data_IF_747135062151
#
_entry.id   IF_747135062151
#
_cell.length_a   1.000
_cell.length_b   1.000
_cell.length_c   1.000
_cell.angle_alpha   90.00
_cell.angle_beta   90.00
_cell.angle_gamma   90.00
#
_symmetry.space_group_name_H-M   'P 1'
#
loop_
_entity.id
_entity.type
_entity.pdbx_description
1 polymer ?
#
# COMPACT_ATOMS: atom_id res chain seq x y z
N UNK A 1 -13.71 -34.31 62.63
CA UNK A 1 -12.64 -34.40 61.47
C UNK A 1 -13.28 -34.12 60.64
N UNK A 2 -13.13 -32.33 60.33
CA UNK A 2 -14.15 -32.04 59.24
C UNK A 2 -12.66 -31.44 58.23
N UNK A 3 -12.84 -32.00 56.88
CA UNK A 3 -11.21 -31.73 56.05
C UNK A 3 -12.26 -30.85 55.16
N UNK A 4 -11.94 -29.06 55.39
CA UNK A 4 -12.00 -28.26 54.24
C UNK A 4 -11.04 -28.37 52.95
N UNK A 5 -11.88 -28.56 51.95
CA UNK A 5 -11.72 -28.74 50.87
C UNK A 5 -11.43 -27.28 50.22
N UNK A 6 -10.20 -26.70 49.78
CA UNK A 6 -9.62 -25.25 49.21
C UNK A 6 -10.09 -25.49 47.69
N UNK A 7 -10.73 -24.77 47.51
CA UNK A 7 -11.32 -24.63 46.03
C UNK A 7 -10.34 -23.62 45.23
N UNK A 8 -9.01 -23.66 44.50
CA UNK A 8 -8.12 -22.46 44.11
C UNK A 8 -9.14 -22.18 42.75
N UNK A 9 -9.67 -21.26 42.62
CA UNK A 9 -10.43 -20.76 41.03
C UNK A 9 -9.41 -19.99 40.57
N UNK A 10 -8.63 -20.46 39.88
CA UNK A 10 -7.33 -19.94 38.88
C UNK A 10 -8.32 -19.06 37.69
N UNK A 11 -8.64 -17.84 38.19
CA UNK A 11 -8.98 -17.32 36.86
C UNK A 11 -7.79 -16.61 36.12
N UNK A 12 -7.65 -17.77 35.17
CA UNK A 12 -6.56 -17.12 33.51
C UNK A 12 -7.42 -15.73 33.17
N UNK A 13 -6.78 -14.71 33.77
CA UNK A 13 -6.46 -13.71 32.84
C UNK A 13 -5.59 -13.77 31.78
N UNK A 14 -6.24 -14.19 30.66
CA UNK A 14 -6.13 -13.78 28.80
C UNK A 14 -5.55 -12.46 28.71
N UNK A 15 -4.19 -12.27 29.08
CA UNK A 15 -4.07 -10.71 28.81
C UNK A 15 -3.52 -10.94 27.56
N UNK A 16 -4.86 -10.22 26.77
CA UNK A 16 -4.30 -10.20 25.24
C UNK A 16 -3.46 -9.55 24.90
N UNK A 17 -1.95 -10.34 24.29
CA UNK A 17 -0.81 -10.33 23.87
C UNK A 17 -1.31 -8.89 22.82
N UNK A 18 -1.22 -7.85 22.99
CA UNK A 18 -0.80 -7.24 21.71
C UNK A 18 0.47 -7.34 21.19
N UNK A 19 0.16 -8.46 19.88
CA UNK A 19 1.67 -8.28 19.14
C UNK A 19 2.31 -7.13 18.42
N UNK A 20 3.26 -6.50 19.41
CA UNK A 20 4.02 -5.55 18.36
C UNK A 20 4.25 -6.59 17.51
N UNK A 21 3.91 -6.18 16.24
CA UNK A 21 5.06 -7.08 14.84
C UNK A 21 6.44 -6.56 15.10
N UNK A 22 7.13 -8.06 15.45
CA UNK A 22 8.70 -7.85 15.43
C UNK A 22 9.17 -6.47 14.04
N UNK A 23 9.78 -6.29 14.39
CA UNK A 23 10.57 -5.58 13.50
C UNK A 23 11.31 -6.12 12.50
N UNK A 24 11.19 -5.92 11.12
CA UNK A 24 11.62 -6.58 9.94
C UNK A 24 12.67 -5.91 9.04
N UNK A 25 13.98 -6.09 9.63
CA UNK A 25 15.41 -5.51 8.94
C UNK A 25 14.96 -5.48 7.19
N UNK A 26 15.02 -4.62 6.31
CA UNK A 26 14.96 -4.63 4.95
C UNK A 26 16.08 -5.79 4.83
N UNK A 27 16.42 -6.47 3.28
CA UNK A 27 17.28 -7.09 2.97
C UNK A 27 18.29 -6.18 2.36
N UNK A 28 17.65 -4.83 1.86
CA UNK A 28 18.57 -3.82 0.96
C UNK A 28 17.84 -2.44 1.41
N UNK A 29 19.03 -2.19 2.63
CA UNK A 29 18.26 -0.81 3.26
C UNK A 29 19.16 0.68 2.40
N UNK A 30 18.29 1.88 2.57
CA UNK A 30 18.51 3.11 1.72
C UNK A 30 19.24 3.05 0.25
N UNK A 31 18.58 1.84 -0.21
CA UNK A 31 19.09 1.96 -1.98
C UNK A 31 18.49 3.22 -2.53
N UNK A 32 19.59 4.21 -3.41
CA UNK A 32 19.32 4.99 -4.00
C UNK A 32 18.52 4.98 -5.21
N UNK A 33 17.54 5.79 -5.72
CA UNK A 33 16.70 5.15 -6.56
C UNK A 33 17.26 6.83 -7.65
N UNK A 34 17.52 8.22 -7.08
CA UNK A 34 17.96 9.23 -7.60
C UNK A 34 19.04 10.04 -6.85
N UNK A 35 19.78 10.73 -7.89
CA UNK A 35 20.56 11.73 -7.22
C UNK A 35 19.64 13.18 -6.90
N UNK A 36 18.51 13.27 -7.34
CA UNK A 36 18.31 14.50 -7.03
C UNK A 36 17.99 14.77 -5.71
N UNK A 37 17.62 14.25 -4.72
CA UNK A 37 17.35 14.81 -4.05
C UNK A 37 17.50 13.50 -2.84
N UNK A 38 18.08 14.14 -1.41
CA UNK A 38 18.64 13.01 -0.14
C UNK A 38 17.67 11.74 -0.12
N UNK A 39 16.42 12.59 -0.32
CA UNK A 39 15.23 11.66 0.20
C UNK A 39 14.97 10.32 -0.81
N UNK A 40 15.62 10.49 -1.79
CA UNK A 40 15.31 9.77 -3.08
C UNK A 40 15.55 8.12 -2.37
N UNK A 41 15.30 7.80 -1.64
CA UNK A 41 15.66 6.06 -1.26
C UNK A 41 14.58 5.71 -1.13
N UNK A 42 14.72 4.48 -0.56
CA UNK A 42 14.36 2.88 -1.08
C UNK A 42 14.75 1.84 -0.02
N UNK A 43 13.59 0.81 1.16
CA UNK A 43 14.34 0.00 1.40
C UNK A 43 13.51 -1.03 1.09
N UNK A 44 14.30 -2.51 0.68
CA UNK A 44 13.69 -3.38 -0.07
C UNK A 44 13.68 -4.99 0.86
N UNK A 45 13.00 -6.01 1.23
CA UNK A 45 12.53 -6.63 1.90
C UNK A 45 12.40 -8.03 0.62
N UNK A 46 13.16 -8.70 0.85
CA UNK A 46 13.19 -10.01 -0.35
C UNK A 46 12.56 -11.48 0.21
N UNK A 47 11.97 -11.82 -0.37
CA UNK A 47 11.37 -13.36 -0.45
C UNK A 47 12.32 -14.31 -0.79
N UNK A 48 12.46 -15.14 0.27
CA UNK A 48 13.60 -16.46 0.01
C UNK A 48 12.33 -17.26 -1.19
N UNK A 49 13.67 -17.18 -2.55
CA UNK A 49 12.94 -18.16 -3.44
C UNK A 49 13.80 -17.92 -4.72
N UNK A 50 13.65 -19.19 -5.21
CA UNK A 50 14.47 -19.46 -6.38
C UNK A 50 13.91 -18.74 -7.26
N UNK A 51 13.10 -18.53 -7.97
CA UNK A 51 12.09 -17.79 -8.93
C UNK A 51 11.74 -16.98 -8.67
N UNK A 52 11.87 -15.74 -9.71
CA UNK A 52 11.72 -13.75 -9.36
C UNK A 52 10.28 -13.87 -9.00
N UNK A 53 10.38 -13.13 -8.03
CA UNK A 53 9.27 -12.83 -6.75
C UNK A 53 8.40 -11.54 -7.48
N UNK A 54 7.13 -11.78 -7.13
CA UNK A 54 6.01 -10.48 -7.13
C UNK A 54 6.54 -9.49 -6.17
N UNK A 55 6.18 -8.26 -6.47
CA UNK A 55 6.66 -7.02 -5.55
C UNK A 55 5.78 -6.29 -5.40
N UNK A 56 5.31 -6.09 -3.88
CA UNK A 56 4.48 -4.59 -3.54
C UNK A 56 5.58 -3.48 -3.32
N UNK A 57 5.71 -2.50 -3.94
CA UNK A 57 5.81 -0.91 -3.05
C UNK A 57 4.76 -0.21 -2.46
N UNK A 58 5.32 -0.05 -1.36
CA UNK A 58 4.98 1.15 -0.73
C UNK A 58 5.28 2.50 -0.56
N UNK A 59 4.47 3.46 -0.50
CA UNK A 59 4.52 5.05 -0.40
C UNK A 59 3.81 5.60 1.11
N UNK A 60 4.69 6.05 2.30
CA UNK A 60 4.35 6.73 3.33
C UNK A 60 3.12 7.53 2.82
N UNK A 61 2.27 7.97 4.12
CA UNK A 61 1.79 9.04 4.20
C UNK A 61 2.55 9.86 4.81
N UNK A 62 1.69 11.03 5.45
CA UNK A 62 1.92 12.47 5.87
C UNK A 62 2.43 13.56 5.09
N UNK A 63 0.95 14.03 3.88
CA UNK A 63 0.62 15.43 3.45
C UNK A 63 1.87 15.60 2.91
N UNK A 64 2.86 14.93 2.46
CA UNK A 64 3.97 15.26 1.63
C UNK A 64 5.05 16.26 2.64
N UNK A 65 4.90 16.16 3.67
CA UNK A 65 5.88 16.85 4.89
C UNK A 65 6.47 15.87 5.58
N UNK A 66 6.07 15.44 6.10
CA UNK A 66 6.49 14.20 7.06
C UNK A 66 6.43 12.20 6.97
N UNK A 67 6.97 11.83 6.89
CA UNK A 67 6.68 10.63 7.14
C UNK A 67 7.95 9.68 6.91
N UNK A 68 8.46 8.77 6.88
CA UNK A 68 9.74 7.79 5.82
C UNK A 68 9.31 6.04 6.04
N UNK A 69 9.79 5.75 4.82
CA UNK A 69 10.11 4.55 4.62
C UNK A 69 10.23 2.90 5.46
N UNK A 70 10.95 3.49 6.90
CA UNK A 70 11.08 2.85 7.55
C UNK A 70 9.66 2.42 8.83
N UNK A 71 8.85 3.34 8.66
CA UNK A 71 7.54 3.38 9.33
C UNK A 71 6.73 1.87 8.56
N UNK A 72 6.98 1.25 7.51
CA UNK A 72 6.60 -0.10 6.85
C UNK A 72 7.10 -1.25 7.63
N UNK A 73 8.72 -1.08 8.34
CA UNK A 73 8.77 -2.42 8.84
C UNK A 73 7.81 -3.12 10.06
N UNK A 74 6.89 -2.75 10.57
CA UNK A 74 6.35 -2.87 11.36
C UNK A 74 5.00 -3.57 11.12
N UNK A 75 4.72 -3.42 9.15
CA UNK A 75 3.55 -3.40 8.82
C UNK A 75 3.38 -5.25 9.02
N UNK A 76 2.21 -5.40 9.67
CA UNK A 76 1.77 -6.82 9.34
C UNK A 76 2.01 -7.56 7.79
N UNK A 77 1.55 -6.79 7.17
CA UNK A 77 1.22 -7.15 5.71
C UNK A 77 3.15 -7.86 5.24
N UNK A 78 3.52 -7.31 5.51
CA UNK A 78 5.09 -7.12 5.07
C UNK A 78 5.27 -8.59 5.79
N UNK A 79 5.00 -9.09 6.76
CA UNK A 79 5.66 -10.10 8.07
C UNK A 79 4.84 -11.36 6.97
N UNK A 80 3.61 -11.10 7.16
CA UNK A 80 2.90 -12.42 6.60
C UNK A 80 2.93 -12.60 5.23
N UNK A 81 3.87 -11.50 4.03
CA UNK A 81 4.45 -12.35 3.14
C UNK A 81 4.95 -12.54 2.40
N UNK A 82 6.38 -12.41 2.79
CA UNK A 82 7.42 -12.41 2.74
C UNK A 82 7.39 -13.85 2.61
N UNK A 83 7.07 -14.70 3.49
CA UNK A 83 7.42 -16.33 3.88
C UNK A 83 6.14 -16.52 2.57
N UNK A 84 5.07 -16.30 1.99
CA UNK A 84 3.94 -16.34 0.66
C UNK A 84 4.89 -15.87 -0.80
N UNK A 85 6.59 -15.40 -0.41
CA UNK A 85 7.18 -15.14 -1.79
C UNK A 85 6.54 -14.28 -2.22
N UNK A 86 6.51 -12.94 -1.53
CA UNK A 86 6.07 -11.82 -2.10
C UNK A 86 7.21 -10.69 -1.34
N UNK A 87 7.75 -10.30 -2.35
CA UNK A 87 8.68 -9.22 -1.50
C UNK A 87 8.09 -7.58 -1.66
N UNK A 88 8.73 -7.24 -0.60
CA UNK A 88 8.10 -5.61 -0.49
C UNK A 88 9.41 -4.63 -0.53
N UNK A 89 9.02 -3.57 -1.39
CA UNK A 89 9.52 -2.13 -1.23
C UNK A 89 8.97 -0.75 -0.37
N UNK A 90 9.65 0.04 0.64
CA UNK A 90 9.11 1.39 0.92
C UNK A 90 9.79 2.22 0.30
N UNK A 91 9.34 2.82 -0.20
CA UNK A 91 9.97 4.78 -0.70
C UNK A 91 9.65 5.62 0.46
N UNK A 92 10.90 6.39 0.28
CA UNK A 92 11.06 7.63 0.70
C UNK A 92 10.79 8.51 -0.57
N UNK A 93 10.63 9.93 -0.64
CA UNK A 93 10.87 10.47 -1.64
C UNK A 93 10.53 12.10 -0.89
N UNK A 94 10.74 13.30 -2.04
CA UNK A 94 10.75 14.49 -2.05
C UNK A 94 10.06 15.07 -1.10
N UNK A 95 10.14 16.10 0.05
CA UNK A 95 9.01 16.42 0.97
C UNK A 95 8.83 17.97 0.05
N UNK A 96 7.59 17.92 0.29
CA UNK A 96 6.57 19.64 -0.87
C UNK A 96 7.68 20.68 -0.78
N UNK A 97 8.40 20.98 0.39
CA UNK A 97 9.10 21.96 0.45
C UNK A 97 10.65 22.10 -0.53
N UNK A 98 10.86 20.50 -0.69
CA UNK A 98 12.17 20.39 -1.54
C UNK A 98 11.71 20.08 -3.03
N UNK A 99 10.68 20.12 -3.34
CA UNK A 99 10.06 20.52 -4.76
C UNK A 99 9.67 21.70 -5.30
N UNK A 100 10.02 23.10 -4.43
CA UNK A 100 9.01 24.35 -4.67
C UNK A 100 7.35 24.22 -4.44
N UNK A 101 7.31 23.56 -3.97
CA UNK A 101 5.71 23.34 -3.58
C UNK A 101 4.73 22.26 -4.65
N UNK A 102 6.09 21.85 -5.97
CA UNK A 102 5.10 21.69 -7.16
C UNK A 102 4.59 20.43 -6.93
N UNK A 103 2.92 19.88 -6.06
CA UNK A 103 3.05 18.40 -6.55
C UNK A 103 2.88 17.45 -7.47
N UNK A 104 3.51 18.08 -8.81
CA UNK A 104 3.08 17.28 -10.05
C UNK A 104 4.83 17.09 -10.01
N UNK A 105 5.69 17.59 -9.69
CA UNK A 105 7.31 17.19 -9.73
C UNK A 105 7.51 16.57 -8.70
N UNK A 106 6.85 16.57 -7.22
CA UNK A 106 6.66 15.53 -6.27
C UNK A 106 6.39 14.14 -7.11
N UNK A 107 5.02 14.24 -7.35
CA UNK A 107 4.31 12.82 -8.13
C UNK A 107 5.17 12.12 -9.63
N UNK A 108 5.44 12.76 -10.15
CA UNK A 108 6.67 12.55 -11.19
C UNK A 108 8.18 11.73 -10.68
N UNK A 109 9.22 12.41 -9.84
CA UNK A 109 9.83 11.98 -9.05
C UNK A 109 9.75 10.86 -8.55
N UNK A 110 9.05 10.43 -7.80
CA UNK A 110 8.14 9.03 -7.12
C UNK A 110 8.34 8.25 -8.06
N UNK A 111 8.09 8.31 -9.80
CA UNK A 111 8.25 7.43 -11.12
C UNK A 111 9.71 6.81 -10.87
N UNK A 112 10.74 7.45 -10.60
CA UNK A 112 11.87 7.26 -10.86
C UNK A 112 12.47 5.68 -9.90
N UNK A 113 11.66 5.97 -8.69
CA UNK A 113 11.65 4.41 -7.96
C UNK A 113 11.03 3.01 -8.51
N UNK A 114 9.94 3.29 -9.01
CA UNK A 114 9.23 2.03 -9.46
C UNK A 114 10.28 2.09 -11.00
N UNK A 115 10.71 2.85 -12.15
CA UNK A 115 12.06 2.95 -12.88
C UNK A 115 13.34 2.02 -12.50
N UNK A 116 13.79 2.70 -11.36
CA UNK A 116 15.06 1.93 -10.78
C UNK A 116 14.76 0.55 -10.03
N UNK A 117 13.83 0.12 -9.73
CA UNK A 117 12.95 -1.50 -9.19
C UNK A 117 13.12 -1.83 -10.55
N UNK A 118 12.31 -1.51 -11.60
CA UNK A 118 11.94 -2.78 -12.48
C UNK A 118 13.76 -3.02 -13.87
N UNK A 119 14.61 -1.60 -13.48
CA UNK A 119 15.57 -1.50 -14.35
C UNK A 119 16.41 -2.73 -13.42
N UNK A 120 16.70 -2.78 -12.09
CA UNK A 120 17.46 -3.73 -11.34
C UNK A 120 16.58 -4.95 -11.21
N UNK A 121 15.21 -5.19 -11.43
CA UNK A 121 14.43 -6.39 -11.12
C UNK A 121 15.36 -8.17 -11.36
N UNK A 122 15.88 -7.98 -12.10
CA UNK A 122 16.87 -9.14 -12.17
C UNK A 122 18.22 -9.32 -11.16
N UNK A 123 18.90 -8.27 -11.24
CA UNK A 123 19.52 -8.17 -9.74
C UNK A 123 18.74 -8.61 -8.55
N UNK A 124 17.90 -7.84 -8.09
CA UNK A 124 17.02 -8.54 -6.96
C UNK A 124 15.88 -9.62 -7.32
N UNK A 125 16.23 -10.30 -7.49
CA UNK A 125 15.24 -11.90 -7.87
C UNK A 125 13.47 -11.26 -7.87
N UNK A 126 13.37 -9.84 -8.86
CA UNK A 126 12.08 -9.96 -8.63
C UNK A 126 11.73 -9.71 -10.12
N UNK A 127 10.35 -10.06 -10.59
CA UNK A 127 9.60 -9.97 -11.64
C UNK A 127 8.68 -8.86 -12.21
N UNK A 128 9.54 -8.13 -12.83
CA UNK A 128 9.02 -6.66 -13.38
C UNK A 128 7.82 -7.03 -14.13
N UNK A 129 7.48 -7.84 -13.80
CA UNK A 129 5.68 -8.35 -14.52
C UNK A 129 4.89 -8.33 -13.71
N UNK A 130 5.30 -8.62 -12.17
CA UNK A 130 4.38 -8.80 -11.21
C UNK A 130 4.57 -7.08 -9.58
N UNK A 131 4.69 -6.50 -10.48
CA UNK A 131 4.19 -5.12 -10.09
C UNK A 131 3.18 -4.61 -9.35
N UNK A 132 2.98 -4.40 -7.84
CA UNK A 132 1.72 -3.67 -7.45
C UNK A 132 2.11 -2.56 -6.93
N UNK A 133 1.27 -1.54 -6.41
CA UNK A 133 1.45 -0.29 -5.51
C UNK A 133 1.21 -0.08 -4.33
N UNK A 134 0.90 0.40 -3.81
CA UNK A 134 -0.02 0.67 -2.35
C UNK A 134 0.59 1.83 -1.63
N UNK A 135 -0.43 2.68 -0.73
CA UNK A 135 0.03 3.74 -0.18
C UNK A 135 -1.06 4.29 0.45
N UNK A 136 -0.94 5.22 1.39
CA UNK A 136 -2.02 5.74 2.57
C UNK A 136 -1.71 7.42 2.35
N UNK A 137 -2.71 7.79 2.01
CA UNK A 137 -2.75 9.07 2.48
C UNK A 137 -2.02 9.79 1.59
N UNK A 138 -1.65 10.52 1.20
CA UNK A 138 -0.61 11.35 0.52
C UNK A 138 -0.09 9.71 -0.45
N UNK A 139 0.75 8.81 -0.02
CA UNK A 139 0.89 7.89 -1.06
C UNK A 139 -0.22 7.31 -1.28
N UNK A 140 -1.75 7.51 -0.94
CA UNK A 140 -2.75 7.48 -1.79
C UNK A 140 -2.65 7.73 -3.21
N UNK A 141 -2.25 8.98 -3.26
CA UNK A 141 -2.22 10.15 -4.34
C UNK A 141 -1.07 9.68 -5.26
N UNK A 142 -0.11 9.63 -4.66
CA UNK A 142 1.17 8.77 -4.96
C UNK A 142 0.98 6.99 -6.27
N UNK A 143 0.55 6.20 -5.14
CA UNK A 143 -0.36 5.48 -5.71
C UNK A 143 -1.29 4.93 -7.10
N UNK A 144 -2.10 6.18 -7.37
CA UNK A 144 -3.32 6.62 -8.11
C UNK A 144 -2.63 7.11 -9.43
N UNK A 145 -1.58 8.36 -8.86
CA UNK A 145 -0.64 8.95 -10.21
C UNK A 145 -0.41 8.03 -11.12
N UNK A 146 1.13 7.07 -10.09
CA UNK A 146 1.75 6.11 -10.79
C UNK A 146 1.23 5.43 -11.31
N UNK A 147 -0.16 4.56 -11.26
CA UNK A 147 -0.62 3.64 -12.07
C UNK A 147 -1.67 3.89 -12.89
N UNK A 148 -2.22 5.33 -12.66
CA UNK A 148 -2.93 5.76 -13.99
C UNK A 148 -2.16 7.03 -14.60
N UNK A 149 -1.18 7.72 -14.32
CA UNK A 149 -0.74 9.52 -15.22
C UNK A 149 0.51 8.77 -15.99
N UNK A 150 0.84 7.70 -15.30
CA UNK A 150 2.30 7.08 -15.73
C UNK A 150 2.00 5.36 -16.48
N UNK A 151 2.84 5.59 -17.70
CA UNK A 151 3.01 3.75 -18.22
C UNK A 151 3.87 3.31 -17.44
N UNK A 152 3.95 2.34 -15.94
CA UNK A 152 5.02 2.03 -15.79
C UNK A 152 5.23 0.25 -15.38
N UNK A 153 4.57 -0.06 -16.28
CA UNK A 153 4.02 -1.28 -15.73
C UNK A 153 3.48 -2.13 -14.43
N UNK A 154 2.41 -1.33 -13.98
CA UNK A 154 2.21 -1.37 -12.56
C UNK A 154 0.76 -2.28 -13.07
N UNK A 155 0.97 -3.59 -12.27
CA UNK A 155 -0.54 -4.71 -12.31
C UNK A 155 -1.54 -3.96 -11.70
N UNK A 156 -1.58 -3.73 -10.34
CA UNK A 156 -2.64 -3.41 -9.86
C UNK A 156 -2.62 -2.22 -8.48
N UNK A 157 -3.33 -1.61 -7.99
CA UNK A 157 -2.94 -0.54 -6.80
C UNK A 157 -4.28 -0.50 -5.56
N UNK A 158 -3.33 -0.11 -4.58
CA UNK A 158 -4.05 -0.23 -3.56
C UNK A 158 -3.68 1.30 -2.80
N UNK A 159 -4.57 2.44 -3.06
CA UNK A 159 -4.75 3.55 -2.76
C UNK A 159 -5.66 3.50 -1.41
N UNK A 160 -4.94 3.41 -0.10
CA UNK A 160 -5.50 3.90 1.45
C UNK A 160 -5.72 5.26 2.21
N UNK A 161 -7.00 4.85 2.69
CA UNK A 161 -7.58 6.36 3.02
C UNK A 161 -7.04 7.80 1.98
N UNK A 162 -8.34 7.59 1.02
CA UNK A 162 -8.14 8.89 -0.07
C UNK A 162 -8.04 9.65 0.49
N UNK A 163 -7.43 11.20 0.41
CA UNK A 163 -7.31 12.63 1.01
C UNK A 163 -8.13 13.52 -0.20
N UNK A 164 -8.67 14.38 0.72
CA UNK A 164 -9.44 15.48 -0.52
C UNK A 164 -8.38 15.56 -1.62
N UNK A 165 -7.47 15.39 -1.79
CA UNK A 165 -6.82 15.64 -3.22
C UNK A 165 -7.32 15.00 -4.30
N UNK A 166 -7.70 14.01 -3.98
CA UNK A 166 -8.11 12.61 -5.02
C UNK A 166 -8.77 13.49 -6.40
N UNK A 167 -9.97 14.47 -6.25
CA UNK A 167 -10.41 14.90 -7.69
C UNK A 167 -9.51 15.55 -8.47
N UNK A 168 -7.99 15.85 -7.97
CA UNK A 168 -7.18 16.62 -9.00
C UNK A 168 -6.54 14.71 -10.04
N UNK A 169 -6.85 13.69 -9.19
CA UNK A 169 -6.47 12.78 -10.25
C UNK A 169 -7.81 11.99 -11.10
N UNK A 170 -8.48 12.44 -10.83
CA UNK A 170 -9.81 11.58 -11.11
C UNK A 170 -9.57 11.73 -12.77
N UNK A 171 -9.32 13.27 -13.81
CA UNK A 171 -8.94 13.38 -15.02
C UNK A 171 -8.04 12.19 -15.52
N UNK A 172 -6.87 11.91 -14.77
CA UNK A 172 -5.25 10.64 -14.88
C UNK A 172 -6.09 9.34 -14.72
N UNK A 173 -7.32 8.76 -14.20
CA UNK A 173 -7.77 7.61 -14.11
C UNK A 173 -8.12 6.82 -15.76
N UNK A 174 -7.97 6.42 -15.90
CA UNK A 174 -7.85 5.67 -17.37
C UNK A 174 -8.49 3.72 -17.42
N UNK A 175 -9.37 3.62 -18.51
CA UNK A 175 -10.03 2.68 -18.72
C UNK A 175 -9.26 1.42 -18.69
N UNK A 176 -8.21 1.47 -19.51
CA UNK A 176 -7.13 0.63 -19.74
C UNK A 176 -5.85 0.83 -18.61
N UNK A 177 -5.73 1.49 -17.47
CA UNK A 177 -5.16 1.50 -16.09
C UNK A 177 -5.02 0.02 -15.32
N UNK A 178 -4.55 -0.24 -14.46
CA UNK A 178 -4.27 -1.18 -13.52
C UNK A 178 -5.57 -1.19 -12.44
N UNK A 179 -6.33 -2.17 -12.17
CA UNK A 179 -7.52 -2.08 -11.36
C UNK A 179 -7.06 -1.58 -9.75
N UNK A 180 -8.02 -1.10 -9.32
CA UNK A 180 -7.81 -0.62 -7.95
C UNK A 180 -8.81 -1.59 -7.40
N UNK A 181 -7.96 -1.66 -5.61
CA UNK A 181 -8.68 -1.89 -4.63
C UNK A 181 -8.10 -0.87 -3.59
N UNK A 182 -9.76 -0.14 -3.45
CA UNK A 182 -9.48 1.11 -2.56
C UNK A 182 -9.92 1.02 -1.14
N UNK A 183 -9.43 1.66 0.09
CA UNK A 183 -10.08 1.21 1.49
C UNK A 183 -9.80 2.43 2.21
N UNK A 184 -10.93 2.79 2.81
CA UNK A 184 -11.01 3.50 3.66
C UNK A 184 -11.39 3.54 5.11
N UNK A 185 -10.76 3.93 5.85
CA UNK A 185 -10.97 3.97 7.53
C UNK A 185 -11.83 4.74 8.18
N UNK A 186 -12.01 6.12 7.69
CA UNK A 186 -12.06 7.33 8.31
C UNK A 186 -13.81 7.43 8.20
N UNK A 187 -14.32 7.74 9.40
CA UNK A 187 -16.38 7.95 9.11
C UNK A 187 -16.37 9.17 8.15
N UNK A 188 -17.29 9.73 8.63
CA UNK A 188 -17.77 11.23 8.28
C UNK A 188 -17.27 11.85 8.55
N UNK A 189 -17.02 12.23 9.69
CA UNK A 189 -16.22 13.59 10.15
C UNK A 189 -14.63 13.89 9.89
N UNK A 190 -13.98 12.86 9.19
CA UNK A 190 -12.46 13.47 8.67
C UNK A 190 -12.82 14.01 7.63
N UNK A 191 -12.26 15.43 7.72
CA UNK A 191 -12.63 16.65 6.66
C UNK A 191 -11.36 15.78 5.68
N UNK A 192 -10.01 15.30 6.30
CA UNK A 192 -9.04 14.97 4.82
C UNK A 192 -9.43 14.00 4.50
N UNK A 193 -9.60 12.90 4.83
CA UNK A 193 -9.86 11.48 4.65
C UNK A 193 -11.78 11.13 4.39
N UNK A 194 -12.57 12.15 4.00
CA UNK A 194 -13.78 11.79 4.47
C UNK A 194 -13.91 10.94 3.39
N UNK A 195 -15.37 9.57 3.72
CA UNK A 195 -15.30 8.33 2.56
C UNK A 195 -15.59 9.13 1.43
N UNK A 196 -16.38 10.33 1.02
CA UNK A 196 -16.71 10.66 -0.20
C UNK A 196 -15.30 10.12 -0.95
N UNK A 197 -14.41 10.28 -0.78
CA UNK A 197 -12.74 10.85 -2.04
C UNK A 197 -12.45 9.65 -2.26
N UNK A 198 -13.02 8.37 -1.78
CA UNK A 198 -13.08 6.87 -2.24
C UNK A 198 -14.18 6.71 -3.11
N UNK A 199 -15.43 7.26 -2.86
CA UNK A 199 -16.72 6.59 -3.10
C UNK A 199 -15.98 7.64 -5.26
N UNK A 200 -15.72 8.82 -4.77
CA UNK A 200 -15.32 9.82 -6.14
C UNK A 200 -14.72 8.66 -7.02
N UNK A 201 -13.39 8.60 -6.26
CA UNK A 201 -12.81 7.25 -6.83
C UNK A 201 -13.42 5.97 -7.92
N UNK A 202 -13.87 5.49 -6.88
CA UNK A 202 -15.46 4.36 -7.46
C UNK A 202 -15.76 4.51 -8.25
N UNK A 203 -16.78 5.94 -8.24
CA UNK A 203 -17.45 6.27 -9.41
C UNK A 203 -16.89 6.33 -10.67
N UNK A 204 -15.29 6.97 -10.33
CA UNK A 204 -14.94 7.29 -12.07
C UNK A 204 -14.54 5.78 -12.55
N UNK A 205 -13.93 5.10 -11.55
CA UNK A 205 -13.77 3.58 -11.76
C UNK A 205 -14.70 2.74 -12.90
N UNK A 206 -15.98 3.35 -12.08
CA UNK A 206 -17.81 2.55 -12.85
C UNK A 206 -17.55 3.13 -14.14
N UNK A 207 -17.35 4.23 -14.37
CA UNK A 207 -17.88 5.37 -15.50
C UNK A 207 -17.16 4.84 -16.46
N UNK A 208 -15.74 4.38 -16.52
CA UNK A 208 -14.49 3.84 -17.05
C UNK A 208 -14.38 2.42 -17.90
N UNK A 209 -15.41 1.60 -16.89
CA UNK A 209 -15.42 -0.01 -16.92
C UNK A 209 -14.51 -0.74 -16.34
N UNK A 210 -13.53 -0.10 -15.28
CA UNK A 210 -12.06 -0.09 -14.64
C UNK A 210 -12.85 -1.05 -13.75
N UNK A 211 -12.17 -1.92 -13.64
CA UNK A 211 -12.19 -2.76 -12.10
C UNK A 211 -11.60 -1.92 -11.15
N UNK A 212 -13.03 -2.18 -9.66
CA UNK A 212 -12.23 -1.30 -8.50
C UNK A 212 -13.13 -2.21 -7.21
N UNK A 213 -13.00 -2.15 -6.20
CA UNK A 213 -13.28 -2.51 -5.35
C UNK A 213 -13.08 -1.78 -3.78
N UNK A 214 -13.92 -1.25 -3.50
CA UNK A 214 -13.61 -0.09 -2.74
C UNK A 214 -14.35 -0.85 -1.45
N UNK A 215 -13.68 -0.64 -0.05
CA UNK A 215 -13.89 -1.07 1.25
C UNK A 215 -14.03 0.45 2.38
N UNK A 216 -14.93 0.14 3.39
CA UNK A 216 -14.85 1.23 4.56
C UNK A 216 -15.21 0.92 5.17
N UNK A 217 -15.60 1.82 6.14
CA UNK A 217 -15.89 1.37 7.82
C UNK A 217 -17.79 1.69 7.73
N UNK A 218 -18.64 1.03 8.63
CA UNK A 218 -20.06 1.43 8.33
C UNK A 218 -20.50 2.42 8.62
N UNK A 219 -21.54 2.82 7.97
CA UNK A 219 -21.91 4.08 7.47
C UNK A 219 -21.19 5.11 6.65
N UNK A 220 -19.84 4.53 6.65
CA UNK A 220 -19.45 5.31 5.25
C UNK A 220 -19.48 5.17 3.45
N UNK A 221 -20.84 4.79 3.39
CA UNK A 221 -21.38 4.58 2.45
C UNK A 221 -20.35 3.96 0.75
N UNK A 222 -19.39 2.69 2.00
CA UNK A 222 -18.74 2.40 0.80
C UNK A 222 -18.89 0.87 1.83
N UNK A 223 -18.76 -0.24 0.61
CA UNK A 223 -19.17 -1.75 1.24
C UNK A 223 -17.94 -1.75 2.53
N UNK A 224 -18.77 -2.47 3.74
CA UNK A 224 -17.56 -2.86 4.33
C UNK A 224 -16.90 -4.11 4.23
N UNK A 225 -15.77 -4.54 5.40
CA UNK A 225 -14.89 -5.45 4.87
C UNK A 225 -15.70 -7.03 5.31
N UNK A 226 -16.16 -8.01 4.67
CA UNK A 226 -16.42 -9.06 4.98
C UNK A 226 -16.09 -9.70 6.61
N UNK A 227 -17.21 -9.64 7.63
CA UNK A 227 -16.96 -10.26 8.73
C UNK A 227 -15.73 -11.11 8.84
N UNK A 228 -14.73 -11.13 9.80
CA UNK A 228 -13.72 -12.32 9.50
C UNK A 228 -12.90 -12.12 8.75
N UNK A 229 -12.57 -11.18 7.72
CA UNK A 229 -11.41 -10.90 6.90
C UNK A 229 -10.90 -9.75 7.31
N UNK A 230 -9.33 -9.32 6.94
CA UNK A 230 -8.41 -8.60 6.88
C UNK A 230 -8.47 -7.80 5.43
N UNK A 231 -8.77 -6.47 5.76
CA UNK A 231 -8.60 -5.68 4.48
C UNK A 231 -7.36 -6.11 3.83
N UNK A 232 -5.88 -6.24 4.05
CA UNK A 232 -4.86 -6.34 3.30
C UNK A 232 -4.95 -7.77 2.97
N UNK A 233 -5.52 -8.47 3.26
CA UNK A 233 -5.75 -10.15 3.40
C UNK A 233 -6.39 -9.82 1.58
N UNK A 234 -7.43 -9.20 2.06
CA UNK A 234 -8.46 -9.19 0.43
C UNK A 234 -7.33 -8.34 -0.82
N UNK A 235 -6.61 -7.24 -0.38
CA UNK A 235 -5.44 -6.29 -1.26
C UNK A 235 -4.51 -7.61 -1.68
N UNK A 236 -3.56 -8.41 -0.99
CA UNK A 236 -2.85 -9.41 -1.70
C UNK A 236 -3.86 -10.38 -2.29
N UNK A 237 -5.13 -10.60 -2.00
CA UNK A 237 -5.51 -11.31 -2.91
C UNK A 237 -5.56 -10.58 -4.15
N UNK A 238 -6.52 -9.80 -4.18
CA UNK A 238 -6.29 -8.81 -5.34
C UNK A 238 -5.42 -8.54 -6.61
N UNK A 239 -4.22 -8.34 -5.77
CA UNK A 239 -2.73 -8.28 -6.45
C UNK A 239 -2.37 -9.88 -7.19
N UNK A 240 -2.52 -10.70 -5.95
CA UNK A 240 -2.18 -12.03 -6.69
C UNK A 240 -3.16 -12.60 -8.17
N UNK A 241 -4.28 -12.49 -7.97
CA UNK A 241 -5.42 -11.93 -9.56
C UNK A 241 -4.75 -11.27 -10.28
N UNK A 242 -4.79 -9.92 -10.25
CA UNK A 242 -3.96 -9.49 -11.25
C UNK A 242 -2.62 -9.38 -11.66
N UNK A 243 -1.95 -10.46 -11.36
CA UNK A 243 -0.62 -11.09 -11.28
C UNK A 243 -0.73 -11.79 -12.46
N UNK A 244 -1.89 -12.97 -12.20
CA UNK A 244 -2.06 -13.83 -12.97
C UNK A 244 -2.77 -13.48 -14.48
N UNK A 245 -3.75 -12.54 -14.55
CA UNK A 245 -3.91 -11.82 -15.93
C UNK A 245 -2.87 -11.85 -16.88
N UNK A 246 -3.55 -11.66 -17.47
CA UNK A 246 -2.77 -11.14 -19.29
C UNK A 246 -2.95 -9.88 -19.38
N UNK A 247 -1.84 -8.90 -19.50
CA UNK A 247 -2.40 -7.46 -20.08
C UNK A 247 -2.85 -8.30 -21.29
N UNK A 248 -4.12 -7.22 -21.71
CA UNK A 248 -4.58 -7.54 -23.51
C UNK A 248 -3.34 -6.28 -23.69
N UNK A 249 -3.00 -7.87 -24.83
CA UNK A 249 -1.97 -6.78 -26.04
C UNK A 249 -2.50 -6.10 -26.90
#
# INVERSE_FOLDING_TARGET
>A
MIQRIFLFLSLLLQAGQICHGKIQDPTYSDLRYSGDYKRSQLDLWLAVSKKPTPLVVNFHGGGFKVGDKRSFQRNSMLQNNLARGISFASVNYPYIDQVDGDHRKLLEHCAASIKFITKNASKYNIDKNRISVMGNSAGALITCFLGHAQDLGIRSIYPIQQPKGTPLLLPHIRADGPPIIVYNRSGLNDQIHHPRFAIMLKKRCEELGLNCLAYGVEGSGLRTVPKGKDVNDLAMQFFKKSWKSKKNE
#
